data_IF_847732460083
#
_entry.id   IF_847732460083
#
_cell.length_a   1.000
_cell.length_b   1.000
_cell.length_c   1.000
_cell.angle_alpha   90.00
_cell.angle_beta   90.00
_cell.angle_gamma   90.00
#
_symmetry.space_group_name_H-M   'P 1'
#
loop_
_entity.id
_entity.type
_entity.pdbx_description
1 polymer ?
#
# COMPACT_ATOMS: atom_id res chain seq x y z
N UNK A 1 -23.44 -33.99 4.82
CA UNK A 1 -22.33 -34.01 4.41
C UNK A 1 -22.47 -33.40 3.30
N UNK A 2 -22.55 -32.16 2.89
CA UNK A 2 -22.33 -30.88 1.80
C UNK A 2 -21.75 -29.86 2.36
N UNK A 3 -21.21 -28.92 1.67
CA UNK A 3 -21.24 -29.38 -0.01
C UNK A 3 -19.07 -30.42 0.21
N UNK A 4 -19.23 -30.98 -0.98
CA UNK A 4 -18.03 -31.58 -1.58
C UNK A 4 -17.41 -31.04 -2.58
N UNK A 5 -17.30 -29.38 -2.50
CA UNK A 5 -16.55 -28.37 -3.07
C UNK A 5 -16.05 -27.25 -2.69
N UNK A 6 -15.16 -26.67 -3.61
CA UNK A 6 -14.48 -25.41 -2.99
C UNK A 6 -14.97 -24.74 -3.52
N UNK A 7 -15.66 -23.62 -2.35
CA UNK A 7 -15.88 -22.68 -2.78
C UNK A 7 -15.44 -21.00 -2.76
N UNK A 8 -16.39 -20.49 -4.04
CA UNK A 8 -15.91 -19.32 -4.25
C UNK A 8 -14.99 -18.35 -3.22
N UNK A 9 -14.05 -17.55 -3.73
CA UNK A 9 -13.07 -17.02 -2.95
C UNK A 9 -12.26 -17.66 -2.27
N UNK A 10 -12.02 -18.98 -2.06
CA UNK A 10 -10.77 -20.03 -1.46
C UNK A 10 -9.58 -19.69 -1.76
N UNK A 11 -8.60 -18.90 -1.23
CA UNK A 11 -7.57 -18.40 -1.55
C UNK A 11 -6.38 -19.54 -1.66
N UNK A 12 -5.79 -19.61 -3.48
CA UNK A 12 -5.00 -20.58 -4.04
C UNK A 12 -4.28 -20.20 -4.32
N UNK A 13 -2.64 -20.11 -5.14
CA UNK A 13 -2.04 -19.69 -6.10
C UNK A 13 -2.06 -18.58 -7.14
N UNK A 14 -1.86 -18.15 -7.19
CA UNK A 14 -1.96 -16.66 -8.16
C UNK A 14 -0.89 -15.30 -8.13
N UNK A 15 -0.61 -14.69 -8.60
CA UNK A 15 0.17 -13.44 -8.96
C UNK A 15 -0.16 -12.08 -8.22
N UNK A 16 1.41 -12.65 -7.21
CA UNK A 16 0.65 -11.63 -5.84
C UNK A 16 1.69 -10.62 -6.52
N UNK A 17 1.50 -8.94 -5.76
CA UNK A 17 1.54 -8.07 -6.05
C UNK A 17 1.05 -7.01 -6.89
N UNK A 18 1.95 -5.74 -7.78
CA UNK A 18 1.35 -4.50 -8.43
C UNK A 18 -0.35 -4.45 -7.99
N UNK A 19 -0.96 -4.61 -6.95
CA UNK A 19 -2.22 -3.79 -6.81
C UNK A 19 -1.56 -2.42 -5.94
N UNK A 20 -2.42 -1.80 -6.29
CA UNK A 20 -2.81 0.07 -5.64
C UNK A 20 -3.28 -0.50 -4.02
N UNK A 21 -1.99 -0.06 -3.31
CA UNK A 21 -1.83 -0.53 -1.33
C UNK A 21 -2.24 1.20 -1.27
N UNK A 22 -3.05 1.76 -0.03
CA UNK A 22 -2.90 2.80 0.41
C UNK A 22 -2.31 2.85 2.15
N UNK A 23 -1.32 3.02 2.29
CA UNK A 23 -1.09 2.69 4.12
C UNK A 23 -1.79 4.61 4.35
N UNK A 24 -2.80 4.58 5.25
CA UNK A 24 -3.39 5.20 6.19
C UNK A 24 -2.32 5.78 7.61
N UNK A 25 -2.86 6.46 8.02
CA UNK A 25 -2.91 7.36 9.35
C UNK A 25 -1.26 7.66 9.39
N UNK A 26 -0.11 7.87 7.88
CA UNK A 26 1.05 7.88 8.18
C UNK A 26 1.15 9.45 9.17
N UNK A 27 1.98 9.61 10.07
CA UNK A 27 2.81 10.59 10.54
C UNK A 27 3.36 11.82 9.87
N UNK A 28 3.10 12.95 9.17
CA UNK A 28 3.95 13.89 9.00
C UNK A 28 4.78 14.14 9.78
N UNK A 29 6.17 14.15 9.99
CA UNK A 29 7.10 14.56 10.73
C UNK A 29 7.62 16.18 10.78
N UNK A 30 8.20 16.39 9.02
CA UNK A 30 8.56 17.77 8.47
C UNK A 30 8.12 18.16 7.42
N UNK A 31 7.85 19.22 6.97
CA UNK A 31 7.47 19.82 5.63
C UNK A 31 8.96 20.75 5.66
N UNK A 32 9.33 20.51 4.70
CA UNK A 32 10.81 21.73 4.26
C UNK A 32 10.50 21.83 2.72
N UNK A 33 9.36 23.19 2.73
CA UNK A 33 9.55 23.46 1.40
C UNK A 33 10.38 24.30 0.35
N UNK A 34 11.59 24.72 1.14
CA UNK A 34 12.50 24.99 -0.02
C UNK A 34 13.25 24.03 -0.37
N UNK A 35 13.13 22.89 -0.23
CA UNK A 35 14.08 21.73 -1.00
C UNK A 35 12.52 20.92 -1.46
N UNK A 36 11.03 21.01 -1.38
CA UNK A 36 10.43 20.14 -1.88
C UNK A 36 10.38 18.65 -0.95
N UNK A 37 10.55 19.05 0.18
CA UNK A 37 10.87 17.56 0.82
C UNK A 37 9.84 17.35 1.92
N UNK A 38 9.20 16.49 1.77
CA UNK A 38 8.13 15.80 3.06
C UNK A 38 8.38 14.45 3.83
N UNK A 39 8.87 14.01 5.17
CA UNK A 39 9.89 13.75 5.91
C UNK A 39 8.31 13.12 6.66
N UNK A 40 7.96 11.63 6.22
CA UNK A 40 7.21 10.02 6.80
C UNK A 40 7.64 10.01 7.72
N UNK A 41 6.91 9.63 8.78
CA UNK A 41 7.27 8.37 9.63
C UNK A 41 6.18 6.90 9.38
N UNK A 42 7.33 5.99 8.79
CA UNK A 42 6.88 4.82 8.51
C UNK A 42 7.12 4.53 7.30
N UNK A 43 6.46 3.28 6.72
CA UNK A 43 6.54 2.66 5.41
C UNK A 43 5.73 3.59 4.17
N UNK A 44 6.02 3.16 2.73
CA UNK A 44 5.60 3.69 1.83
C UNK A 44 6.06 2.91 0.58
N UNK A 45 4.45 2.60 0.22
CA UNK A 45 4.33 0.90 -0.94
C UNK A 45 5.24 1.69 -1.97
N UNK A 46 5.60 0.68 -2.52
CA UNK A 46 6.61 0.79 -3.61
C UNK A 46 7.87 0.75 -3.58
N UNK A 47 8.84 0.89 -5.12
CA UNK A 47 10.31 0.91 -4.89
C UNK A 47 10.76 2.37 -4.82
N UNK A 48 12.20 2.77 -4.53
CA UNK A 48 12.91 4.06 -4.39
C UNK A 48 11.77 4.73 -5.80
N UNK A 49 12.10 6.27 -5.79
CA UNK A 49 11.58 7.00 -7.21
C UNK A 49 10.36 6.67 -7.84
N UNK A 50 9.38 5.77 -6.84
CA UNK A 50 8.09 5.39 -7.90
C UNK A 50 7.22 6.74 -7.13
N UNK A 51 6.02 6.70 -8.34
CA UNK A 51 4.98 8.01 -7.75
C UNK A 51 4.82 7.48 -6.85
N UNK A 52 4.35 8.69 -5.87
CA UNK A 52 2.49 8.52 -4.63
C UNK A 52 2.07 9.19 -4.84
N UNK A 53 0.80 9.27 -4.50
CA UNK A 53 -0.65 10.41 -4.59
C UNK A 53 -0.70 10.61 -2.62
N UNK A 54 -0.78 11.47 -2.32
CA UNK A 54 -1.09 11.68 -1.21
C UNK A 54 -2.70 12.14 -0.68
N UNK A 55 -3.01 11.56 0.20
CA UNK A 55 -4.14 12.20 0.51
C UNK A 55 -4.06 12.78 1.92
N UNK A 56 -5.36 13.89 1.96
CA UNK A 56 -5.19 15.03 3.32
C UNK A 56 -6.55 13.60 4.35
#
# INVERSE_FOLDING_TARGET
SYPARVFKGMRMAGRMGGNKVTVQNLRVLKVVPEKNLLVVKGCVPGHKNAYVIIHK
#
